data_IF_643127278155
#
_entry.id   IF_643127278155
#
_cell.length_a   1.000
_cell.length_b   1.000
_cell.length_c   1.000
_cell.angle_alpha   90.00
_cell.angle_beta   90.00
_cell.angle_gamma   90.00
#
_symmetry.space_group_name_H-M   'P 1'
#
loop_
_entity.id
_entity.type
_entity.pdbx_description
1 polymer ?
#
# COMPACT_ATOMS: atom_id res chain seq x y z
N UNK A 1 -36.03 78.23 -71.94
CA UNK A 1 -37.12 76.56 -73.34
C UNK A 1 -36.84 77.51 -74.16
N UNK A 2 -36.05 76.49 -75.46
CA UNK A 2 -35.38 76.82 -77.00
C UNK A 2 -36.74 77.02 -77.04
N UNK A 3 -37.12 78.30 -77.98
CA UNK A 3 -38.40 78.57 -79.01
C UNK A 3 -37.43 78.69 -80.03
N UNK A 4 -38.32 77.55 -81.11
CA UNK A 4 -38.35 77.57 -82.30
C UNK A 4 -38.37 78.71 -83.43
N UNK A 5 -37.37 79.86 -83.65
CA UNK A 5 -37.71 80.92 -84.60
C UNK A 5 -37.96 80.47 -85.60
N UNK A 6 -39.02 80.98 -86.96
CA UNK A 6 -39.23 80.96 -88.41
C UNK A 6 -37.62 82.49 -88.64
N UNK A 7 -36.73 81.82 -89.46
CA UNK A 7 -36.20 83.06 -90.50
C UNK A 7 -36.70 83.77 -90.84
N UNK A 8 -36.33 85.19 -90.80
CA UNK A 8 -37.54 86.12 -91.68
C UNK A 8 -37.64 85.94 -92.64
N UNK A 9 -36.84 85.61 -94.20
CA UNK A 9 -36.82 85.10 -95.43
C UNK A 9 -38.58 83.88 -95.71
N UNK A 10 -38.42 83.53 -94.71
CA UNK A 10 -39.84 82.17 -94.56
C UNK A 10 -40.70 82.71 -94.21
N UNK A 11 -41.03 83.73 -93.13
CA UNK A 11 -42.09 84.71 -92.28
C UNK A 11 -42.50 85.47 -93.67
N UNK A 12 -41.71 86.12 -94.39
CA UNK A 12 -41.97 87.17 -95.43
C UNK A 12 -43.02 86.36 -96.65
N UNK A 13 -42.52 84.74 -96.95
CA UNK A 13 -43.38 84.42 -97.49
C UNK A 13 -44.46 83.26 -97.28
N UNK A 14 -44.63 83.09 -96.32
CA UNK A 14 -45.76 82.28 -95.38
C UNK A 14 -46.86 83.18 -94.90
N UNK A 15 -46.51 84.37 -95.10
CA UNK A 15 -47.39 85.38 -94.30
C UNK A 15 -47.66 84.85 -92.39
N UNK A 16 -47.84 85.94 -91.73
CA UNK A 16 -47.25 85.82 -90.16
C UNK A 16 -48.13 84.62 -89.25
N UNK A 17 -49.68 84.91 -89.76
CA UNK A 17 -50.75 83.42 -89.22
C UNK A 17 -49.85 82.59 -89.77
N UNK A 18 -49.07 81.98 -90.87
CA UNK A 18 -48.74 80.21 -91.00
C UNK A 18 -47.16 80.35 -90.91
N UNK A 19 -46.75 81.39 -90.46
CA UNK A 19 -45.53 81.23 -89.61
C UNK A 19 -45.52 81.35 -88.33
N UNK A 20 -46.32 81.84 -87.29
CA UNK A 20 -46.91 81.66 -86.00
C UNK A 20 -47.07 79.85 -86.07
N UNK A 21 -48.18 79.61 -86.67
CA UNK A 21 -48.67 78.17 -86.84
C UNK A 21 -47.45 76.98 -86.90
N UNK A 22 -46.69 77.52 -88.15
CA UNK A 22 -45.62 76.84 -88.17
C UNK A 22 -44.73 76.63 -86.65
N UNK A 23 -44.50 77.36 -86.08
CA UNK A 23 -43.80 78.23 -84.89
C UNK A 23 -44.10 77.13 -83.89
N UNK A 24 -45.68 76.64 -83.79
CA UNK A 24 -46.43 76.04 -83.14
C UNK A 24 -46.23 74.50 -82.95
N UNK A 25 -46.28 74.44 -84.59
CA UNK A 25 -46.10 72.96 -84.48
C UNK A 25 -44.76 72.17 -84.40
N UNK A 26 -43.68 73.07 -84.70
CA UNK A 26 -42.09 72.82 -84.84
C UNK A 26 -41.31 72.54 -82.96
N UNK A 27 -42.26 73.43 -82.58
CA UNK A 27 -41.76 73.57 -80.95
C UNK A 27 -42.95 72.55 -80.58
N UNK A 28 -44.50 72.05 -80.68
CA UNK A 28 -45.08 70.86 -80.40
C UNK A 28 -44.04 69.57 -80.92
N UNK A 29 -43.36 69.36 -82.06
CA UNK A 29 -42.98 68.43 -82.64
C UNK A 29 -41.28 68.49 -81.75
N UNK A 30 -40.83 69.64 -81.59
CA UNK A 30 -39.67 69.35 -80.68
C UNK A 30 -39.72 69.22 -79.22
N UNK A 31 -40.87 69.31 -78.64
CA UNK A 31 -41.44 69.02 -77.01
C UNK A 31 -41.10 67.46 -77.05
N UNK A 32 -42.19 67.14 -77.96
CA UNK A 32 -42.67 65.59 -78.29
C UNK A 32 -41.25 64.92 -78.59
N UNK A 33 -40.53 65.45 -79.56
CA UNK A 33 -39.29 64.58 -79.75
C UNK A 33 -38.56 64.51 -78.37
N UNK A 34 -38.22 65.69 -77.51
CA UNK A 34 -37.68 65.65 -76.46
C UNK A 34 -38.17 64.24 -75.49
N UNK A 35 -39.21 65.05 -75.40
CA UNK A 35 -39.93 63.50 -74.39
C UNK A 35 -39.59 62.16 -74.83
N UNK A 36 -40.12 61.99 -76.02
CA UNK A 36 -39.60 60.06 -76.57
C UNK A 36 -38.13 59.93 -76.39
N UNK A 37 -37.11 60.99 -76.67
CA UNK A 37 -36.20 60.70 -76.24
C UNK A 37 -35.63 60.86 -75.28
N UNK A 38 -36.12 61.33 -74.09
CA UNK A 38 -36.18 61.05 -72.31
C UNK A 38 -36.94 60.04 -72.13
N UNK A 39 -37.84 59.81 -72.33
CA UNK A 39 -38.39 58.21 -72.27
C UNK A 39 -37.45 57.13 -72.53
N UNK A 40 -37.06 57.29 -74.06
CA UNK A 40 -36.17 55.75 -74.37
C UNK A 40 -34.84 56.09 -73.48
N UNK A 41 -34.16 57.37 -73.23
CA UNK A 41 -33.27 57.17 -72.31
C UNK A 41 -33.27 56.53 -70.86
N UNK A 42 -34.44 57.10 -70.45
CA UNK A 42 -35.01 56.13 -69.19
C UNK A 42 -34.83 54.99 -69.20
N UNK A 43 -35.70 54.56 -70.01
CA UNK A 43 -36.05 53.21 -70.26
C UNK A 43 -35.16 52.18 -70.64
N UNK A 44 -33.55 52.79 -71.74
CA UNK A 44 -32.36 52.18 -71.28
C UNK A 44 -31.41 51.79 -70.00
N UNK A 45 -31.32 52.85 -69.52
CA UNK A 45 -30.78 53.59 -67.64
C UNK A 45 -31.88 53.04 -67.25
N UNK A 46 -32.99 52.36 -67.05
CA UNK A 46 -33.67 51.46 -65.92
C UNK A 46 -33.14 49.78 -66.18
N UNK A 47 -33.64 49.59 -67.56
CA UNK A 47 -32.76 48.33 -68.15
C UNK A 47 -31.41 48.17 -67.87
N UNK A 48 -30.53 49.05 -68.11
CA UNK A 48 -29.25 49.06 -67.62
C UNK A 48 -28.89 48.61 -65.98
N UNK A 49 -29.62 49.30 -65.54
CA UNK A 49 -30.02 49.28 -63.40
C UNK A 49 -30.60 47.51 -63.52
N UNK A 50 -31.73 47.32 -63.94
CA UNK A 50 -32.08 46.00 -63.55
C UNK A 50 -31.25 45.39 -63.95
N UNK A 51 -30.16 45.27 -65.13
CA UNK A 51 -29.32 43.99 -65.39
C UNK A 51 -28.20 43.93 -64.25
N UNK A 52 -27.69 45.48 -64.20
CA UNK A 52 -26.75 45.69 -63.29
C UNK A 52 -27.18 44.57 -61.88
N UNK A 53 -28.23 44.95 -61.22
CA UNK A 53 -28.63 44.85 -60.12
C UNK A 53 -28.65 42.68 -59.92
N UNK A 54 -29.30 42.73 -61.02
CA UNK A 54 -29.03 41.48 -61.04
C UNK A 54 -27.32 40.59 -61.18
N UNK A 55 -26.77 41.24 -62.28
CA UNK A 55 -25.00 40.73 -62.24
C UNK A 55 -24.86 40.36 -60.67
N UNK A 56 -25.01 41.64 -59.71
CA UNK A 56 -24.46 41.97 -58.47
C UNK A 56 -25.22 40.79 -58.01
N UNK A 57 -26.52 40.69 -57.55
CA UNK A 57 -27.31 39.71 -56.89
C UNK A 57 -26.49 38.24 -57.18
N UNK A 58 -26.14 37.69 -58.54
CA UNK A 58 -25.43 36.71 -58.61
C UNK A 58 -23.93 36.37 -58.15
N UNK A 59 -23.08 37.83 -58.19
CA UNK A 59 -21.98 38.06 -57.54
C UNK A 59 -22.16 37.38 -55.42
N UNK A 60 -23.49 38.07 -55.13
CA UNK A 60 -23.24 38.10 -54.15
C UNK A 60 -23.56 36.54 -53.66
N UNK A 61 -24.25 36.08 -54.18
CA UNK A 61 -24.45 34.18 -54.18
C UNK A 61 -23.32 33.61 -54.03
N UNK A 62 -22.58 33.66 -55.64
CA UNK A 62 -21.67 33.11 -55.69
C UNK A 62 -20.35 33.19 -54.47
N UNK A 63 -20.47 34.47 -54.38
CA UNK A 63 -18.96 34.48 -53.60
C UNK A 63 -19.62 34.20 -51.94
N UNK A 64 -20.88 34.52 -51.36
CA UNK A 64 -21.63 33.66 -49.96
C UNK A 64 -21.42 31.96 -50.26
N UNK A 65 -21.76 30.93 -51.38
CA UNK A 65 -21.55 29.81 -51.89
C UNK A 65 -20.02 29.49 -51.71
N UNK A 66 -18.80 30.38 -51.83
CA UNK A 66 -17.79 29.99 -51.99
C UNK A 66 -16.89 30.34 -50.31
N UNK A 67 -18.02 31.42 -49.92
CA UNK A 67 -17.08 31.36 -48.26
C UNK A 67 -17.58 30.46 -47.55
N UNK A 68 -19.12 29.83 -47.39
CA UNK A 68 -19.90 28.90 -46.63
C UNK A 68 -18.59 27.55 -47.31
N UNK A 69 -18.55 27.35 -48.26
CA UNK A 69 -17.37 26.20 -48.71
C UNK A 69 -16.43 25.94 -47.92
N UNK A 70 -15.60 27.49 -47.89
CA UNK A 70 -14.56 27.51 -47.62
C UNK A 70 -14.59 27.42 -45.95
N UNK A 71 -15.34 28.26 -45.21
CA UNK A 71 -15.80 27.59 -43.64
C UNK A 71 -15.63 26.24 -43.38
N UNK A 72 -16.89 25.59 -44.02
CA UNK A 72 -16.95 23.68 -43.96
C UNK A 72 -15.62 23.02 -44.25
N UNK A 73 -14.92 23.69 -45.14
CA UNK A 73 -13.53 23.10 -45.54
C UNK A 73 -12.97 23.10 -44.11
N UNK A 74 -13.02 24.28 -43.69
CA UNK A 74 -11.73 24.46 -42.66
C UNK A 74 -12.37 23.75 -41.14
N UNK A 75 -13.35 23.98 -40.84
CA UNK A 75 -14.11 23.05 -39.89
C UNK A 75 -13.81 21.67 -39.93
N UNK A 76 -13.69 21.19 -40.92
CA UNK A 76 -13.71 19.32 -41.64
C UNK A 76 -11.80 19.63 -41.09
N UNK A 77 -11.13 20.28 -41.29
CA UNK A 77 -9.67 19.67 -41.08
C UNK A 77 -9.30 20.33 -39.98
N UNK A 78 -9.79 20.91 -39.06
CA UNK A 78 -9.55 21.58 -37.40
C UNK A 78 -10.63 20.23 -37.19
N UNK A 79 -11.61 19.88 -37.40
CA UNK A 79 -12.35 18.44 -36.90
C UNK A 79 -11.48 17.04 -36.77
N UNK A 80 -10.56 16.57 -37.90
CA UNK A 80 -10.33 15.70 -38.20
C UNK A 80 -8.66 15.99 -37.67
N UNK A 81 -7.78 17.50 -37.16
CA UNK A 81 -6.97 17.64 -36.12
C UNK A 81 -7.26 17.67 -34.77
N UNK A 82 -8.43 17.66 -34.23
CA UNK A 82 -8.41 17.71 -32.92
C UNK A 82 -8.60 16.49 -32.51
N UNK A 83 -9.82 15.27 -33.58
CA UNK A 83 -9.46 13.89 -33.34
C UNK A 83 -8.35 13.15 -33.65
N UNK A 84 -7.04 13.88 -34.35
CA UNK A 84 -5.90 13.09 -34.75
C UNK A 84 -5.16 13.22 -32.88
N UNK A 85 -4.99 14.38 -32.62
CA UNK A 85 -4.29 14.74 -31.14
C UNK A 85 -5.22 13.71 -30.31
N UNK A 86 -6.56 14.14 -30.08
CA UNK A 86 -6.94 13.12 -28.91
C UNK A 86 -6.66 12.17 -29.03
N UNK A 87 -6.47 11.32 -29.86
CA UNK A 87 -6.31 9.50 -30.40
C UNK A 87 -4.76 9.89 -30.30
N UNK A 88 -4.06 10.31 -30.38
CA UNK A 88 -2.64 10.66 -29.77
C UNK A 88 -2.34 11.01 -28.68
N UNK A 89 -3.13 11.70 -27.72
CA UNK A 89 -3.08 11.62 -25.97
C UNK A 89 -3.31 10.41 -25.94
N UNK A 90 -4.56 10.30 -26.16
CA UNK A 90 -4.68 8.70 -25.44
C UNK A 90 -4.06 7.99 -25.72
N UNK A 91 -3.41 7.63 -26.97
CA UNK A 91 -2.31 6.74 -26.71
C UNK A 91 -1.37 6.55 -25.43
N UNK A 92 -0.51 8.06 -25.57
CA UNK A 92 0.10 8.25 -24.95
C UNK A 92 0.09 7.97 -23.27
N UNK A 93 -1.08 8.38 -22.62
CA UNK A 93 -1.67 8.55 -21.82
C UNK A 93 -1.86 6.79 -21.50
N UNK A 94 -2.29 6.21 -22.26
CA UNK A 94 -2.67 4.86 -22.47
C UNK A 94 -0.71 3.87 -21.92
N UNK A 95 0.17 4.39 -22.68
CA UNK A 95 1.81 4.01 -22.87
C UNK A 95 2.06 4.16 -21.08
N UNK A 96 1.91 5.53 -21.47
CA UNK A 96 2.07 5.68 -19.14
C UNK A 96 1.62 5.20 -18.02
N UNK A 97 0.62 4.80 -18.46
CA UNK A 97 -0.37 3.74 -17.42
C UNK A 97 0.27 3.14 -17.29
N UNK A 98 0.88 2.11 -18.72
CA UNK A 98 1.07 0.60 -18.95
C UNK A 98 2.78 0.45 -17.75
N UNK A 99 3.37 1.84 -18.18
CA UNK A 99 4.91 2.04 -17.85
C UNK A 99 4.52 2.17 -16.01
N UNK A 100 3.34 2.21 -15.39
CA UNK A 100 3.42 3.07 -13.97
C UNK A 100 2.87 1.37 -13.65
N UNK A 101 2.17 0.87 -14.17
CA UNK A 101 1.91 -0.74 -13.64
C UNK A 101 3.09 -1.39 -13.76
N UNK A 102 3.91 -1.57 -14.44
CA UNK A 102 5.21 -2.57 -14.60
C UNK A 102 5.85 -2.33 -13.11
N UNK A 103 5.81 -0.48 -13.18
CA UNK A 103 7.17 -0.37 -12.46
C UNK A 103 6.14 -0.99 -10.97
N UNK A 104 5.26 -0.66 -10.07
CA UNK A 104 4.28 -1.18 -9.34
C UNK A 104 4.52 -2.86 -8.87
N UNK A 105 4.31 -3.50 -10.03
CA UNK A 105 4.23 -4.36 -9.99
C UNK A 105 5.53 -5.34 -9.63
N UNK A 106 6.67 -4.74 -10.40
CA UNK A 106 8.53 -4.86 -10.07
C UNK A 106 8.33 -4.28 -8.71
N UNK A 107 7.86 -3.42 -8.27
CA UNK A 107 8.62 -2.86 -6.58
C UNK A 107 7.95 -3.71 -5.61
N UNK A 108 6.27 -4.22 -6.13
CA UNK A 108 5.63 -5.13 -4.77
C UNK A 108 6.61 -6.56 -4.64
N UNK A 109 6.81 -6.94 -6.22
CA UNK A 109 7.77 -8.41 -6.17
C UNK A 109 8.52 -8.66 -5.64
N UNK A 110 9.63 -6.87 -5.42
CA UNK A 110 10.87 -6.98 -4.86
C UNK A 110 10.82 -6.50 -3.44
N UNK A 111 9.86 -5.84 -2.75
CA UNK A 111 9.62 -5.97 -1.79
C UNK A 111 8.74 -7.57 -0.81
N UNK A 112 8.37 -8.04 -1.64
CA UNK A 112 8.00 -9.44 -1.28
C UNK A 112 9.43 -10.45 -1.09
N UNK A 113 10.43 -10.53 -1.99
CA UNK A 113 11.51 -11.12 -1.69
C UNK A 113 11.91 -10.56 -0.56
N UNK A 114 12.17 -9.28 -0.75
CA UNK A 114 13.00 -8.56 1.00
C UNK A 114 12.24 -9.17 2.09
N UNK A 115 11.01 -9.21 2.36
CA UNK A 115 9.83 -9.38 3.77
C UNK A 115 10.46 -10.76 3.56
N UNK A 116 10.29 -11.85 2.71
CA UNK A 116 10.43 -12.98 2.65
C UNK A 116 11.74 -13.90 2.88
N UNK A 117 13.12 -12.93 2.58
CA UNK A 117 14.35 -13.12 3.03
C UNK A 117 14.52 -12.69 4.64
N UNK A 118 14.06 -11.65 4.97
CA UNK A 118 13.76 -11.35 6.24
C UNK A 118 13.59 -12.02 7.82
N UNK A 119 12.44 -12.49 7.09
CA UNK A 119 11.48 -13.32 7.74
C UNK A 119 12.53 -15.12 7.63
N UNK A 120 12.92 -15.29 6.58
CA UNK A 120 13.81 -16.46 6.69
C UNK A 120 15.38 -16.09 8.10
N UNK A 121 16.01 -15.05 7.53
CA UNK A 121 16.79 -14.49 8.52
C UNK A 121 16.26 -14.31 10.21
N UNK A 122 14.95 -13.94 10.30
CA UNK A 122 14.34 -14.16 11.69
C UNK A 122 13.97 -15.54 12.15
N UNK A 123 13.58 -16.56 11.73
CA UNK A 123 13.54 -17.56 11.93
C UNK A 123 14.94 -18.91 12.08
N UNK A 124 16.10 -18.32 11.67
CA UNK A 124 17.22 -18.89 11.22
C UNK A 124 17.88 -18.60 13.08
N UNK A 125 17.63 -17.49 13.61
CA UNK A 125 18.07 -16.43 14.42
C UNK A 125 17.43 -16.80 15.57
N UNK A 126 15.57 -17.32 15.42
CA UNK A 126 15.20 -17.94 16.78
C UNK A 126 15.70 -19.29 16.74
N UNK A 127 15.89 -20.22 15.64
CA UNK A 127 16.37 -22.08 15.64
C UNK A 127 17.89 -21.19 16.77
N UNK A 128 18.34 -20.95 16.22
CA UNK A 128 19.92 -20.93 16.72
C UNK A 128 19.68 -20.45 17.85
N UNK A 129 19.61 -19.33 18.79
CA UNK A 129 19.19 -19.21 20.05
C UNK A 129 18.46 -20.07 20.74
N UNK A 130 17.30 -20.77 20.55
CA UNK A 130 16.64 -21.86 21.12
C UNK A 130 17.47 -22.96 22.18
N UNK A 131 18.37 -23.36 20.10
CA UNK A 131 19.28 -24.28 20.27
C UNK A 131 20.34 -24.43 21.26
N UNK A 132 20.52 -22.87 21.48
CA UNK A 132 21.85 -22.33 22.28
C UNK A 132 21.34 -22.39 23.84
N UNK A 133 19.86 -21.86 23.96
CA UNK A 133 19.43 -22.10 25.02
C UNK A 133 19.11 -23.70 25.92
N UNK A 134 18.39 -24.80 24.84
CA UNK A 134 18.50 -26.12 25.36
C UNK A 134 20.06 -26.71 25.90
N UNK A 135 20.96 -26.09 24.71
CA UNK A 135 22.28 -26.61 25.58
C UNK A 135 22.58 -25.79 26.64
N UNK A 136 22.32 -24.80 27.50
CA UNK A 136 22.91 -23.83 28.38
C UNK A 136 21.92 -24.53 29.38
N UNK A 137 20.92 -24.59 29.20
CA UNK A 137 20.23 -25.54 30.18
C UNK A 137 20.24 -27.13 30.69
N UNK A 138 20.75 -28.30 29.08
CA UNK A 138 21.09 -28.91 29.83
C UNK A 138 22.49 -29.51 30.60
N UNK A 139 23.28 -28.74 29.79
CA UNK A 139 24.78 -28.13 30.64
C UNK A 139 24.57 -27.97 32.13
N UNK A 140 23.49 -26.93 32.63
CA UNK A 140 23.28 -27.16 34.11
C UNK A 140 22.48 -27.58 34.78
N UNK A 141 21.75 -28.65 34.11
CA UNK A 141 20.85 -29.79 34.49
C UNK A 141 21.97 -30.61 35.07
N UNK A 142 23.07 -31.00 34.13
CA UNK A 142 24.23 -32.29 34.12
C UNK A 142 24.85 -31.73 35.06
N UNK A 143 25.00 -30.48 35.76
CA UNK A 143 26.23 -29.90 37.03
C UNK A 143 25.55 -30.24 38.30
N UNK A 144 24.33 -30.19 38.06
CA UNK A 144 22.81 -30.22 39.23
C UNK A 144 22.40 -31.64 39.47
N UNK A 145 22.72 -32.79 38.60
CA UNK A 145 22.73 -33.96 38.63
C UNK A 145 24.35 -34.42 39.32
N UNK A 146 25.08 -34.41 39.12
CA UNK A 146 26.52 -34.19 39.49
C UNK A 146 26.64 -34.03 40.72
N UNK A 147 26.40 -32.71 40.97
CA UNK A 147 26.45 -31.85 42.45
C UNK A 147 25.28 -33.03 43.48
N UNK A 148 24.03 -33.30 43.15
CA UNK A 148 23.62 -34.33 43.51
C UNK A 148 23.89 -35.60 44.16
N UNK A 149 24.47 -36.02 43.06
CA UNK A 149 25.38 -37.58 43.41
C UNK A 149 25.87 -37.45 43.61
N UNK A 150 27.21 -36.62 43.90
CA UNK A 150 28.18 -36.17 44.94
C UNK A 150 27.87 -36.27 46.60
N UNK A 151 26.63 -35.22 46.84
CA UNK A 151 25.97 -35.27 47.92
C UNK A 151 25.46 -36.27 48.60
N UNK A 152 24.96 -36.80 48.03
CA UNK A 152 24.09 -38.47 48.31
C UNK A 152 25.15 -39.39 48.36
N UNK A 153 26.20 -39.41 47.17
CA UNK A 153 27.63 -40.77 47.98
C UNK A 153 28.31 -40.36 49.26
N UNK A 154 28.78 -39.05 49.20
CA UNK A 154 28.86 -38.45 50.57
C UNK A 154 28.27 -38.59 51.91
N UNK A 155 26.51 -38.63 52.01
CA UNK A 155 25.85 -39.00 53.02
C UNK A 155 26.00 -40.46 53.37
N UNK A 156 26.05 -41.02 52.16
CA UNK A 156 25.72 -43.00 52.42
C UNK A 156 27.35 -43.24 52.90
N UNK A 157 28.43 -42.23 52.74
CA UNK A 157 29.81 -42.65 53.48
C UNK A 157 29.43 -42.47 55.03
N UNK A 158 29.03 -41.23 55.12
CA UNK A 158 29.23 -40.24 56.45
C UNK A 158 27.96 -41.47 57.31
N UNK A 159 26.97 -42.17 56.96
CA UNK A 159 25.47 -42.93 57.28
C UNK A 159 26.49 -44.42 57.53
N UNK A 160 27.63 -44.71 56.96
CA UNK A 160 28.15 -45.77 56.89
C UNK A 160 29.40 -46.07 58.05
N UNK A 161 29.85 -44.81 57.74
CA UNK A 161 31.27 -44.41 59.31
C UNK A 161 30.57 -44.83 60.57
N UNK A 162 29.42 -43.84 60.67
CA UNK A 162 28.45 -43.75 62.22
C UNK A 162 28.52 -45.04 62.52
N UNK A 163 27.65 -45.85 61.42
CA UNK A 163 27.30 -47.18 61.52
C UNK A 163 27.94 -48.05 62.26
N UNK A 164 29.20 -48.20 61.49
CA UNK A 164 30.47 -49.02 61.89
C UNK A 164 30.69 -48.59 63.04
N UNK A 165 30.59 -46.82 63.58
CA UNK A 165 31.26 -46.44 65.00
C UNK A 165 30.47 -47.04 66.21
N UNK A 166 28.64 -46.93 66.08
CA UNK A 166 27.74 -47.38 66.81
C UNK A 166 28.19 -48.69 67.22
N UNK A 167 28.63 -49.62 65.89
CA UNK A 167 28.48 -51.31 65.89
C UNK A 167 29.66 -51.45 67.14
N UNK A 168 30.61 -50.51 66.87
CA UNK A 168 31.89 -50.99 67.90
C UNK A 168 31.92 -50.64 69.15
N UNK A 169 31.17 -49.10 69.54
CA UNK A 169 30.56 -48.88 70.65
C UNK A 169 29.71 -49.91 71.56
N UNK A 170 28.58 -49.89 70.71
CA UNK A 170 27.99 -50.90 71.46
C UNK A 170 28.49 -52.72 71.70
N UNK A 171 29.50 -53.09 70.74
CA UNK A 171 30.15 -54.41 70.84
C UNK A 171 31.24 -53.96 72.40
N UNK A 172 31.67 -52.78 72.61
CA UNK A 172 32.30 -52.49 73.70
C UNK A 172 31.99 -52.84 75.09
N UNK A 173 30.87 -51.80 75.30
CA UNK A 173 29.54 -51.65 75.85
C UNK A 173 28.91 -53.47 76.45
N UNK A 174 28.74 -54.49 75.44
CA UNK A 174 28.39 -55.57 75.88
C UNK A 174 29.71 -55.76 76.33
N UNK A 175 30.96 -56.15 76.14
CA UNK A 175 31.56 -56.48 76.67
C UNK A 175 32.12 -56.35 78.11
N UNK A 176 31.93 -55.08 78.63
CA UNK A 176 31.82 -54.47 79.59
C UNK A 176 30.78 -54.83 81.07
N UNK A 177 29.97 -55.04 80.07
CA UNK A 177 28.11 -55.65 80.62
C UNK A 177 28.82 -57.10 81.18
N UNK A 178 28.91 -57.87 80.38
CA UNK A 178 29.86 -59.74 80.45
C UNK A 178 30.86 -59.39 81.64
N UNK A 179 31.50 -58.41 81.36
CA UNK A 179 32.91 -58.95 82.49
C UNK A 179 32.10 -58.41 83.74
N UNK A 180 31.21 -57.64 84.02
CA UNK A 180 30.81 -56.80 85.05
C UNK A 180 29.64 -57.73 86.21
N UNK A 181 29.17 -58.17 85.15
CA UNK A 181 28.23 -59.32 85.19
C UNK A 181 28.93 -61.09 85.97
N UNK A 182 29.76 -61.40 84.73
CA UNK A 182 31.13 -62.48 85.84
C UNK A 182 31.42 -62.11 87.00
N UNK A 183 32.16 -60.53 87.33
CA UNK A 183 32.54 -60.37 88.85
C UNK A 183 31.60 -60.06 89.36
N UNK A 184 30.36 -59.73 89.10
CA UNK A 184 29.12 -60.13 90.72
C UNK A 184 29.22 -61.46 90.66
N UNK A 185 28.59 -62.51 89.83
CA UNK A 185 28.53 -64.05 90.13
C UNK A 185 30.11 -64.57 90.64
N UNK A 186 31.24 -64.40 90.21
CA UNK A 186 31.92 -64.56 91.13
C UNK A 186 32.45 -63.98 92.49
N UNK A 187 31.30 -63.01 92.56
CA UNK A 187 31.64 -62.27 94.26
C UNK A 187 30.55 -62.79 95.19
N UNK A 188 29.21 -63.43 94.32
CA UNK A 188 28.18 -63.88 95.12
C UNK A 188 28.71 -65.44 95.18
N UNK A 189 29.43 -65.99 94.59
CA UNK A 189 30.36 -67.29 95.21
C UNK A 189 30.95 -66.99 95.94
N UNK A 190 31.76 -66.34 95.96
CA UNK A 190 32.75 -65.91 97.21
C UNK A 190 31.97 -65.85 98.67
N UNK A 191 31.00 -65.16 98.25
CA UNK A 191 30.55 -64.99 99.56
C UNK A 191 29.05 -66.01 99.78
N UNK A 192 28.47 -66.42 98.77
CA UNK A 192 28.52 -68.53 99.27
C UNK A 192 29.29 -69.05 100.35
N UNK A 193 30.81 -69.10 99.42
CA UNK A 193 31.45 -70.18 100.35
C UNK A 193 32.07 -69.29 101.60
N UNK A 194 31.89 -67.99 101.83
CA UNK A 194 31.92 -67.64 103.36
C UNK A 194 31.14 -67.84 104.04
N UNK A 195 30.01 -68.30 103.63
CA UNK A 195 28.70 -68.35 104.52
C UNK A 195 28.53 -69.71 104.62
N UNK A 196 28.64 -70.71 103.75
CA UNK A 196 28.73 -71.78 103.64
C UNK A 196 30.23 -72.33 105.08
N UNK A 197 31.30 -71.65 105.00
CA UNK A 197 31.55 -72.15 105.84
C UNK A 197 31.72 -71.85 106.91
N UNK A 198 31.08 -70.72 107.24
CA UNK A 198 30.19 -70.31 108.98
C UNK A 198 29.15 -70.87 109.35
N UNK A 199 28.50 -71.60 108.34
CA UNK A 199 27.38 -72.09 108.78
C UNK A 199 27.99 -73.66 108.88
N UNK A 200 28.78 -74.68 108.53
CA UNK A 200 30.08 -75.82 108.93
C UNK A 200 30.29 -75.94 110.14
N UNK A 201 30.95 -74.42 110.10
CA UNK A 201 31.14 -74.14 111.61
C UNK A 201 30.45 -74.09 112.48
N UNK A 202 29.49 -73.38 112.11
CA UNK A 202 28.61 -73.50 113.44
C UNK A 202 28.11 -74.90 113.54
N UNK A 203 27.59 -75.48 112.47
CA UNK A 203 27.04 -77.07 112.82
C UNK A 203 28.19 -77.66 113.79
N UNK A 204 29.24 -77.44 113.35
CA UNK A 204 30.51 -78.52 113.81
C UNK A 204 30.58 -77.76 115.34
N UNK A 205 30.15 -76.58 115.96
CA UNK A 205 30.20 -76.01 117.39
C UNK A 205 29.01 -76.60 118.04
N UNK A 206 27.93 -76.51 117.30
CA UNK A 206 26.63 -77.09 117.98
C UNK A 206 26.46 -79.10 118.41
N UNK A 207 27.23 -79.45 117.35
CA UNK A 207 28.01 -80.71 117.38
C UNK A 207 28.43 -81.04 119.02
N UNK A 208 29.54 -80.16 119.01
CA UNK A 208 30.08 -80.40 119.85
C UNK A 208 29.77 -79.66 121.08
N UNK A 209 28.90 -78.93 121.36
CA UNK A 209 27.62 -78.62 122.25
C UNK A 209 26.60 -79.61 122.76
N UNK A 210 26.69 -80.41 121.96
CA UNK A 210 25.41 -81.57 122.31
C UNK A 210 25.94 -83.14 122.68
N UNK A 211 27.15 -83.01 121.78
CA UNK A 211 27.65 -84.33 122.29
C UNK A 211 28.77 -83.97 123.41
N UNK A 212 28.31 -83.21 124.52
CA UNK A 212 28.93 -83.45 125.98
C UNK A 212 28.40 -83.57 127.11
#
# INVERSE_FOLDING_TARGET
>A
MLVITIPKALREKLGDEASDSLVELLNKVYQRTKEDVIELAMDKFASKVADERVLIEKRVVDETARVEQKITDEVVKLDNKITSETTRLEKMIGEEVTKLEQKITSETSRLEKVISEEVTKLDQKITNETTRLEKMIGEEVAKLEQKITNETTRLEKMITDEVVKLRIEMKEEISKLRAEMLSHYASLIRWMFIFWIGQVGALIGILFAFFK
#
